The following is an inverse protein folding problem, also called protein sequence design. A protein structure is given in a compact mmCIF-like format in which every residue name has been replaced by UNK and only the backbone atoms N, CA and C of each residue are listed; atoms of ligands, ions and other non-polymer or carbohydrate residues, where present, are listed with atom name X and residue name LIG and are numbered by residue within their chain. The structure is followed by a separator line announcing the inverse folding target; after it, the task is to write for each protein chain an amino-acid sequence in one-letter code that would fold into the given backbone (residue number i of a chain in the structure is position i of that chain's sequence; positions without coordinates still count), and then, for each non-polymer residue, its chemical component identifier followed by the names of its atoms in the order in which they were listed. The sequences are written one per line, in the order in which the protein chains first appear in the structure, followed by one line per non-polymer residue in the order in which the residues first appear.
data_IF_465710800102
#
_entry.id   IF_465710800102
#
_cell.length_a   1.000
_cell.length_b   1.000
_cell.length_c   1.000
_cell.angle_alpha   90.00
_cell.angle_beta   90.00
_cell.angle_gamma   90.00
#
_symmetry.space_group_name_H-M   'P 1'
#
loop_
_entity.id
_entity.type
_entity.pdbx_description
1 polymer ?
#
# COMPACT_ATOMS: atom_id res chain seq x y z
N UNK A 1 7.29 31.27 8.80
CA UNK A 1 7.61 30.41 7.43
C UNK A 1 7.30 29.27 8.28
N UNK A 2 6.15 29.01 7.15
CA UNK A 2 5.81 27.48 8.02
C UNK A 2 6.39 26.27 7.38
N UNK A 3 6.99 25.39 8.26
CA UNK A 3 8.49 24.18 7.77
C UNK A 3 7.46 23.76 6.36
N UNK A 4 6.31 23.37 6.56
CA UNK A 4 5.78 22.79 5.25
C UNK A 4 5.64 23.63 3.95
N UNK A 5 6.17 24.86 3.34
CA UNK A 5 6.08 25.23 1.98
C UNK A 5 6.88 24.53 0.85
N UNK A 6 5.71 24.32 -0.11
CA UNK A 6 6.30 23.14 -0.99
C UNK A 6 7.34 24.05 -1.74
N UNK A 7 7.69 25.42 -1.82
CA UNK A 7 8.46 26.23 -2.26
C UNK A 7 10.19 26.48 -1.81
N UNK A 8 10.00 24.96 -0.67
CA UNK A 8 11.20 25.04 0.07
C UNK A 8 12.65 23.86 -0.82
N UNK A 9 11.62 23.23 -1.69
CA UNK A 9 12.32 22.33 -2.58
C UNK A 9 13.26 22.96 -3.65
N UNK A 10 13.20 24.57 -3.94
CA UNK A 10 13.99 24.99 -4.16
C UNK A 10 15.09 26.44 -3.69
N UNK A 11 14.92 25.86 -2.93
CA UNK A 11 15.76 27.14 -2.15
C UNK A 11 16.63 26.51 -1.25
N UNK A 12 16.32 25.42 -0.59
CA UNK A 12 17.20 24.82 0.45
C UNK A 12 18.68 23.86 -0.14
N UNK A 13 19.38 23.58 0.51
CA UNK A 13 20.49 22.90 0.42
C UNK A 13 19.90 21.47 -0.19
N UNK A 14 20.74 20.70 -0.83
CA UNK A 14 20.33 19.55 -1.50
C UNK A 14 20.45 18.46 -0.51
N UNK A 15 21.27 18.29 0.54
CA UNK A 15 21.88 17.39 1.79
C UNK A 15 21.09 17.62 2.25
N UNK A 16 20.60 19.01 2.83
CA UNK A 16 19.00 19.13 3.77
C UNK A 16 17.76 18.28 3.71
N UNK A 17 17.29 18.69 2.10
CA UNK A 17 16.09 18.21 1.58
C UNK A 17 16.42 16.85 1.06
N UNK A 18 17.59 16.10 1.15
CA UNK A 18 17.68 14.55 1.23
C UNK A 18 18.08 14.01 2.36
N UNK A 19 18.39 14.73 3.18
CA UNK A 19 17.61 14.12 4.76
C UNK A 19 16.47 14.42 5.45
N UNK A 20 15.70 15.77 5.00
CA UNK A 20 14.66 15.60 4.97
C UNK A 20 13.37 14.59 4.88
N UNK A 21 13.69 14.78 3.61
CA UNK A 21 12.76 13.34 2.70
C UNK A 21 12.93 11.78 3.16
N UNK A 22 13.93 11.22 2.83
CA UNK A 22 14.72 10.59 3.47
C UNK A 22 14.44 9.74 4.43
N UNK A 23 14.62 9.98 5.72
CA UNK A 23 14.32 9.46 6.98
C UNK A 23 12.83 9.81 7.24
N UNK A 24 11.96 10.42 6.91
CA UNK A 24 10.55 9.77 6.99
C UNK A 24 10.32 8.93 6.36
N UNK A 25 11.05 8.30 5.04
CA UNK A 25 10.55 7.04 4.23
C UNK A 25 11.41 6.17 4.49
N UNK A 26 12.24 6.45 4.98
CA UNK A 26 13.27 5.46 5.70
C UNK A 26 12.51 4.62 7.09
N UNK A 27 11.76 5.76 8.39
CA UNK A 27 11.02 5.27 9.21
C UNK A 27 9.96 4.73 9.22
N UNK A 28 9.18 5.00 8.03
CA UNK A 28 7.88 4.49 7.05
C UNK A 28 8.06 2.85 6.54
N UNK A 29 9.27 3.05 5.80
CA UNK A 29 9.41 1.46 5.05
C UNK A 29 9.69 0.22 6.38
N UNK A 30 10.73 1.22 7.47
CA UNK A 30 10.90 0.08 8.22
C UNK A 30 9.75 -0.86 9.31
N UNK A 31 8.75 0.45 9.56
CA UNK A 31 7.59 -0.07 10.59
C UNK A 31 6.79 -0.80 9.79
N UNK A 32 6.96 -1.00 8.67
CA UNK A 32 5.65 -1.38 7.68
C UNK A 32 6.27 -2.56 7.45
N UNK A 33 8.04 -3.18 6.99
CA UNK A 33 8.71 -4.09 7.49
C UNK A 33 8.39 -5.18 8.66
N UNK A 34 8.98 -4.36 9.92
CA UNK A 34 8.48 -5.19 10.94
C UNK A 34 7.14 -5.62 11.04
N UNK A 35 6.11 -4.75 11.12
CA UNK A 35 4.82 -5.02 10.96
C UNK A 35 4.41 -6.37 9.64
N UNK A 36 5.39 -6.74 8.82
CA UNK A 36 4.68 -7.73 7.54
C UNK A 36 5.50 -9.15 8.92
N UNK A 37 6.16 -8.57 9.63
CA UNK A 37 7.55 -9.77 10.49
C UNK A 37 6.02 -10.29 11.57
N UNK A 38 5.71 -9.16 12.49
CA UNK A 38 4.48 -9.55 13.39
C UNK A 38 3.09 -9.68 12.70
N UNK A 39 2.76 -9.82 11.66
CA UNK A 39 1.45 -10.17 11.18
C UNK A 39 2.02 -11.68 10.89
N UNK A 40 2.79 -11.79 9.76
CA UNK A 40 3.62 -13.63 9.50
C UNK A 40 3.44 -14.35 11.04
N UNK A 41 3.97 -13.77 12.17
CA UNK A 41 4.32 -14.00 13.43
C UNK A 41 2.95 -14.64 14.19
N UNK A 42 1.82 -13.47 14.14
CA UNK A 42 0.38 -13.58 14.64
C UNK A 42 -0.24 -14.81 13.26
N UNK A 43 -0.32 -14.89 12.17
CA UNK A 43 -0.83 -16.05 11.47
C UNK A 43 -0.34 -17.27 11.89
N UNK A 44 0.75 -17.27 12.11
CA UNK A 44 1.70 -18.55 12.27
C UNK A 44 0.93 -19.46 13.64
N UNK A 45 0.95 -18.71 14.85
CA UNK A 45 0.21 -19.34 16.21
C UNK A 45 -0.79 -19.44 16.18
N UNK A 46 -1.47 -18.64 15.35
CA UNK A 46 -3.23 -18.29 15.63
C UNK A 46 -3.76 -19.44 14.99
N UNK A 47 -3.03 -19.82 13.44
CA UNK A 47 -3.95 -20.63 12.24
C UNK A 47 -3.50 -21.34 11.48
N UNK A 48 -1.79 -21.59 11.86
CA UNK A 48 -0.79 -22.92 11.89
C UNK A 48 0.00 -22.32 10.34
N UNK A 49 0.68 -23.31 10.39
CA UNK A 49 1.70 -23.69 9.47
C UNK A 49 1.21 -23.44 7.96
N UNK A 50 0.20 -24.39 7.83
CA UNK A 50 -0.13 -24.14 6.27
C UNK A 50 -1.00 -22.79 5.58
N UNK A 51 -1.14 -21.73 6.46
CA UNK A 51 -1.81 -20.57 6.46
C UNK A 51 -0.60 -19.66 6.31
N UNK A 52 0.72 -19.79 6.94
CA UNK A 52 1.74 -19.61 6.07
C UNK A 52 2.28 -19.54 4.90
N UNK A 53 1.99 -21.22 4.57
CA UNK A 53 2.00 -21.63 3.18
C UNK A 53 1.37 -20.70 2.07
N UNK A 54 0.38 -21.07 2.26
CA UNK A 54 -0.92 -20.28 1.50
C UNK A 54 -0.47 -18.47 1.54
N UNK A 55 -0.08 -17.88 2.99
CA UNK A 55 0.28 -16.55 2.69
C UNK A 55 1.21 -16.45 1.67
N UNK A 56 2.33 -16.89 1.53
CA UNK A 56 3.60 -17.45 0.95
C UNK A 56 3.25 -17.57 -0.53
N UNK A 57 2.12 -18.51 -1.06
CA UNK A 57 1.90 -18.38 -2.41
C UNK A 57 1.23 -17.22 -3.19
N UNK A 58 0.21 -16.48 -1.81
CA UNK A 58 -0.62 -15.16 -2.45
C UNK A 58 0.63 -14.52 -2.83
N UNK A 59 1.79 -13.64 -2.15
CA UNK A 59 2.64 -12.59 -2.06
C UNK A 59 2.95 -12.63 -3.47
N UNK A 60 3.13 -13.16 -4.35
CA UNK A 60 3.17 -12.73 -5.83
C UNK A 60 2.03 -11.77 -6.62
N UNK A 61 0.93 -12.29 -6.22
CA UNK A 61 -0.44 -12.01 -6.94
C UNK A 61 -0.49 -10.57 -6.31
N UNK A 62 -0.48 -10.64 -4.49
CA UNK A 62 -0.46 -9.41 -4.01
C UNK A 62 0.32 -8.14 -4.55
N UNK A 63 1.73 -8.49 -4.89
CA UNK A 63 2.73 -7.37 -5.04
C UNK A 63 2.67 -7.43 -6.52
N UNK A 64 1.83 -8.02 -7.67
CA UNK A 64 1.09 -7.93 -9.19
C UNK A 64 0.05 -6.95 -8.76
N UNK A 65 -1.03 -6.70 -7.90
CA UNK A 65 -1.90 -5.76 -7.50
C UNK A 65 -1.35 -4.68 -7.00
N UNK A 66 -0.33 -4.37 -6.07
CA UNK A 66 0.28 -3.54 -5.81
C UNK A 66 1.27 -2.43 -6.70
N UNK A 67 1.71 -3.52 -7.68
CA UNK A 67 2.74 -2.97 -8.90
C UNK A 67 2.02 -1.86 -9.54
N UNK A 68 0.48 -2.42 -10.31
CA UNK A 68 -0.22 -1.64 -11.30
C UNK A 68 -1.01 -0.50 -10.25
N UNK A 69 -1.28 -0.62 -8.87
CA UNK A 69 -1.20 0.89 -8.24
C UNK A 69 -0.03 2.01 -8.09
N UNK A 70 0.78 1.24 -7.93
CA UNK A 70 2.24 1.90 -7.54
C UNK A 70 2.59 2.87 -9.06
N UNK A 71 2.37 1.97 -10.18
CA UNK A 71 2.67 2.73 -11.54
C UNK A 71 1.65 3.23 -11.74
N UNK A 72 0.04 3.68 -11.48
CA UNK A 72 -0.81 4.98 -11.80
C UNK A 72 -0.76 5.94 -10.49
N UNK A 73 -0.36 5.60 -9.89
CA UNK A 73 -0.01 6.61 -8.18
C UNK A 73 1.44 7.66 -8.61
N UNK A 74 2.44 6.38 -9.05
CA UNK A 74 3.62 7.05 -9.31
C UNK A 74 3.73 8.17 -10.33
N UNK A 75 3.03 7.77 -11.08
CA UNK A 75 2.76 8.80 -13.02
C UNK A 75 2.38 9.85 -12.34
N UNK A 76 1.10 9.82 -11.77
CA UNK A 76 0.15 10.84 -11.26
C UNK A 76 1.15 11.63 -10.09
N UNK A 77 1.37 11.29 -9.08
CA UNK A 77 2.31 12.12 -8.52
C UNK A 77 3.42 12.96 -8.85
N UNK A 78 3.98 12.40 -9.67
CA UNK A 78 4.94 12.89 -10.59
C UNK A 78 4.59 13.91 -11.50
N UNK A 79 3.39 13.90 -11.99
CA UNK A 79 2.98 14.64 -12.74
C UNK A 79 2.38 15.64 -12.12
N UNK A 80 1.27 15.97 -11.03
CA UNK A 80 1.27 16.74 -9.65
C UNK A 80 2.38 17.79 -9.67
N UNK A 81 3.85 17.27 -8.86
CA UNK A 81 4.34 17.47 -8.33
C UNK A 81 5.14 18.68 -9.68
N UNK A 82 4.93 18.40 -11.05
CA UNK A 82 5.08 19.25 -12.57
C UNK A 82 4.70 20.74 -11.97
N UNK A 83 3.17 20.10 -11.97
CA UNK A 83 2.75 20.99 -11.90
C UNK A 83 2.56 22.56 -10.63
N UNK A 84 2.48 21.78 -9.61
CA UNK A 84 2.91 22.75 -8.64
C UNK A 84 4.05 23.42 -8.70
N UNK A 85 5.62 22.77 -9.41
CA UNK A 85 6.22 23.59 -9.67
C UNK A 85 6.22 24.75 -10.66
N UNK A 86 5.11 24.31 -11.37
CA UNK A 86 5.23 25.61 -12.31
C UNK A 86 3.74 26.71 -11.89
N UNK A 87 3.25 26.35 -10.83
CA UNK A 87 2.27 27.49 -10.02
C UNK A 87 1.08 27.13 -10.56
N UNK A 88 0.81 25.68 -11.42
CA UNK A 88 -0.74 25.48 -11.68
C UNK A 88 -1.31 24.52 -10.50
N UNK A 89 -2.09 25.25 -10.16
CA UNK A 89 -2.80 24.87 -8.30
C UNK A 89 -4.59 23.87 -9.29
N UNK A 90 -4.63 24.46 -10.18
CA UNK A 90 -5.50 23.89 -10.64
C UNK A 90 -5.44 22.74 -11.79
N UNK A 91 -4.65 22.77 -12.66
CA UNK A 91 -4.16 21.53 -12.94
C UNK A 91 -3.24 20.72 -12.15
N UNK A 92 -2.56 20.96 -10.97
CA UNK A 92 -2.29 19.96 -10.19
C UNK A 92 -3.47 18.97 -9.71
N UNK A 93 -4.65 20.07 -9.47
CA UNK A 93 -5.91 19.15 -8.49
C UNK A 93 -6.39 18.39 -9.69
N UNK A 94 -6.92 18.56 -10.85
CA UNK A 94 -7.25 17.84 -11.96
C UNK A 94 -6.77 16.01 -12.10
N UNK A 95 -4.87 16.31 -12.10
CA UNK A 95 -3.90 15.39 -11.96
C UNK A 95 -4.14 14.27 -10.83
N UNK A 96 -4.86 15.33 -9.62
CA UNK A 96 -4.97 14.54 -8.24
C UNK A 96 -6.14 13.33 -8.78
N UNK A 97 -7.27 14.10 -9.38
CA UNK A 97 -8.37 13.50 -9.38
C UNK A 97 -8.43 12.43 -10.67
N UNK A 98 -7.83 12.81 -11.60
CA UNK A 98 -7.45 11.64 -12.92
C UNK A 98 -6.97 11.06 -11.75
N UNK A 99 -5.61 10.98 -10.86
CA UNK A 99 -4.87 9.64 -10.39
C UNK A 99 -5.66 8.90 -9.65
N UNK A 100 -6.72 9.18 -8.65
CA UNK A 100 -7.32 8.66 -7.74
C UNK A 100 -8.66 8.06 -8.58
N UNK A 101 -9.19 8.61 -9.60
CA UNK A 101 -10.24 7.77 -10.69
C UNK A 101 -9.84 6.82 -10.89
N UNK A 102 -8.33 6.78 -11.58
CA UNK A 102 -7.49 5.66 -12.42
C UNK A 102 -7.26 5.00 -11.01
N UNK A 103 -6.96 4.97 -10.39
CA UNK A 103 -6.70 4.01 -9.37
C UNK A 103 -7.91 2.69 -8.68
N UNK A 104 -8.65 3.83 -8.49
CA UNK A 104 -10.00 2.95 -8.02
C UNK A 104 -10.78 2.30 -9.47
N UNK A 105 -10.11 2.62 -10.43
CA UNK A 105 -10.88 1.94 -11.72
C UNK A 105 -9.85 0.49 -11.58
N UNK A 106 -8.70 0.82 -11.49
CA UNK A 106 -7.40 -0.52 -11.88
C UNK A 106 -7.74 -1.18 -10.88
N UNK A 107 -8.38 -1.04 -9.14
CA UNK A 107 -8.81 -1.38 -8.34
C UNK A 107 -9.51 -2.77 -8.85
N UNK A 108 -11.00 -2.10 -9.26
CA UNK A 108 -12.30 -3.12 -9.78
C UNK A 108 -11.75 -3.64 -10.76
N UNK A 109 -11.09 -3.25 -11.94
CA UNK A 109 -10.53 -3.89 -13.01
C UNK A 109 -9.49 -5.14 -12.36
N UNK A 110 -8.10 -5.04 -11.49
CA UNK A 110 -7.75 -5.98 -11.58
C UNK A 110 -7.79 -7.10 -10.24
N UNK A 111 -8.86 -6.13 -9.45
CA UNK A 111 -9.59 -7.05 -8.32
C UNK A 111 -10.76 -8.43 -8.71
N UNK A 112 -11.93 -7.90 -9.71
CA UNK A 112 -12.26 -8.54 -10.83
C UNK A 112 -11.89 -9.07 -11.05
N UNK A 113 -10.56 -9.20 -11.77
CA UNK A 113 -10.27 -9.64 -13.34
C UNK A 113 -9.69 -11.34 -11.96
N UNK A 114 -8.40 -10.91 -11.06
CA UNK A 114 -8.10 -11.91 -10.34
C UNK A 114 -9.12 -12.73 -9.25
N UNK A 115 -9.92 -12.12 -9.28
CA UNK A 115 -11.11 -12.82 -8.38
C UNK A 115 -11.77 -13.88 -9.04
N UNK A 116 -12.21 -13.34 -10.51
CA UNK A 116 -12.26 -14.83 -11.09
C UNK A 116 -11.77 -15.65 -11.55
N UNK A 117 -10.39 -15.56 -11.50
CA UNK A 117 -9.04 -16.79 -12.11
C UNK A 117 -8.31 -16.88 -10.84
N UNK A 118 -8.88 -16.70 -9.45
CA UNK A 118 -8.21 -16.67 -8.18
C UNK A 118 -7.57 -18.42 -7.84
N UNK A 119 -8.46 -19.49 -8.48
CA UNK A 119 -7.77 -20.42 -8.17
C UNK A 119 -6.61 -21.07 -9.24
N UNK A 120 -6.76 -20.75 -10.60
CA UNK A 120 -5.94 -20.58 -11.66
C UNK A 120 -4.60 -20.46 -11.17
N UNK A 121 -4.96 -18.69 -10.84
CA UNK A 121 -3.11 -18.22 -10.36
C UNK A 121 -2.98 -18.37 -9.43
N UNK A 122 -3.18 -18.86 -8.18
CA UNK A 122 -2.97 -19.60 -7.05
C UNK A 122 -2.23 -20.94 -7.31
N UNK A 123 -2.66 -21.52 -8.03
CA UNK A 123 -2.08 -22.98 -8.50
C UNK A 123 -0.74 -22.64 -9.48
N UNK A 124 -1.39 -21.72 -10.33
CA UNK A 124 -0.25 -21.14 -11.45
C UNK A 124 1.38 -21.05 -10.46
N UNK A 125 0.72 -20.26 -8.97
CA UNK A 125 2.15 -19.78 -8.55
C UNK A 125 2.41 -20.95 -6.95
N UNK A 126 1.59 -22.34 -7.32
CA UNK A 126 1.98 -23.36 -6.74
C UNK A 126 1.25 -23.90 -5.53
N UNK A 127 0.44 -23.21 -5.68
CA UNK A 127 -0.69 -24.01 -4.75
C UNK A 127 -1.16 -25.56 -4.90
N UNK A 128 -0.66 -26.23 -3.48
CA UNK A 128 -1.25 -27.47 -3.53
C UNK A 128 -2.67 -27.86 -2.87
N UNK A 129 -3.73 -28.56 -2.93
CA UNK A 129 -4.62 -29.20 -2.42
C UNK A 129 -4.77 -28.84 -1.04
N UNK A 130 -3.96 -28.72 -0.22
CA UNK A 130 -3.96 -28.55 1.05
C UNK A 130 -3.65 -27.07 1.68
N UNK A 131 -3.02 -26.65 0.87
CA UNK A 131 -2.76 -24.63 1.15
C UNK A 131 -3.69 -24.05 0.21
N UNK A 132 -4.63 -24.38 -1.23
CA UNK A 132 -5.23 -23.66 -1.88
C UNK A 132 -6.63 -22.82 -0.65
N UNK A 133 -7.10 -23.68 0.05
CA UNK A 133 -8.22 -23.21 0.81
C UNK A 133 -7.92 -21.83 1.57
N UNK A 134 -6.27 -22.39 2.09
CA UNK A 134 -5.72 -21.07 2.98
C UNK A 134 -5.60 -19.59 2.22
N UNK A 135 -4.97 -19.86 0.79
CA UNK A 135 -4.54 -18.99 0.20
C UNK A 135 -5.44 -18.37 -0.56
N UNK A 136 -6.77 -19.10 -0.94
CA UNK A 136 -8.05 -18.76 -1.33
C UNK A 136 -8.89 -17.70 -0.34
N UNK A 137 -8.98 -18.21 0.77
CA UNK A 137 -9.52 -17.78 1.63
C UNK A 137 -8.86 -16.03 2.28
N UNK A 138 -7.68 -16.15 2.36
CA UNK A 138 -6.66 -14.91 2.40
C UNK A 138 -7.24 -13.89 1.13
N UNK A 139 -6.73 -14.60 0.22
CA UNK A 139 -6.88 -13.66 -1.29
C UNK A 139 -7.74 -12.88 -1.68
N UNK A 140 -9.02 -13.63 -0.64
CA UNK A 140 -10.43 -13.18 -0.85
C UNK A 140 -10.84 -12.17 -0.10
N UNK A 141 -10.34 -11.95 0.67
CA UNK A 141 -10.08 -10.41 1.33
C UNK A 141 -9.81 -9.92 1.30
N UNK A 142 -8.25 -9.53 0.47
CA UNK A 142 -7.63 -9.06 0.26
C UNK A 142 -8.28 -8.16 -1.46
N UNK A 143 -8.62 -8.99 -2.13
CA UNK A 143 -9.14 -8.51 -3.25
C UNK A 143 -10.08 -7.86 -3.02
N UNK A 144 -11.06 -8.07 -1.80
CA UNK A 144 -12.61 -7.17 -1.76
C UNK A 144 -11.81 -5.53 -1.15
N UNK A 145 -10.99 -5.54 -0.19
CA UNK A 145 -10.17 -4.56 -0.05
C UNK A 145 -9.29 -4.22 -1.05
N UNK A 146 -9.05 -4.30 -1.82
CA UNK A 146 -8.14 -3.31 -2.73
C UNK A 146 -8.52 -2.12 -3.59
N UNK A 147 -10.19 -1.60 -3.44
CA UNK A 147 -9.89 -0.43 -3.40
C UNK A 147 -9.93 0.69 -2.70
N UNK A 148 -10.29 0.26 -1.37
CA UNK A 148 -9.34 1.14 -0.45
C UNK A 148 -8.03 1.16 -0.15
N UNK A 149 -7.22 -0.34 -0.43
CA UNK A 149 -5.72 0.13 -0.37
C UNK A 149 -5.00 0.83 -1.63
N UNK A 150 -5.84 0.71 -2.98
CA UNK A 150 -5.30 1.39 -3.89
C UNK A 150 -5.71 3.21 -3.75
N UNK A 151 -6.68 3.63 -3.16
CA UNK A 151 -6.69 4.83 -2.87
C UNK A 151 -5.66 5.57 -1.69
N UNK A 152 -5.25 4.17 -0.60
CA UNK A 152 -4.70 4.58 0.12
C UNK A 152 -3.16 4.74 -0.31
N UNK A 153 -2.53 4.03 -0.78
CA UNK A 153 -0.80 4.17 -1.46
C UNK A 153 -1.36 5.39 -2.68
N UNK A 154 -2.33 5.50 -3.06
CA UNK A 154 -2.26 6.42 -4.36
C UNK A 154 -2.26 8.09 -3.50
N UNK A 155 -2.98 8.17 -2.44
CA UNK A 155 -2.93 9.21 -1.62
C UNK A 155 -1.94 9.53 -1.17
N UNK A 156 -1.00 8.24 -0.73
CA UNK A 156 -0.05 9.07 -0.01
C UNK A 156 1.46 8.65 -0.70
N UNK A 157 1.41 8.37 -2.20
CA UNK A 157 1.98 8.66 -3.13
C UNK A 157 2.11 10.38 -3.39
N UNK A 158 1.10 10.71 -3.73
CA UNK A 158 0.87 12.31 -4.05
C UNK A 158 1.37 12.71 -2.57
N UNK A 159 0.78 12.48 -1.70
CA UNK A 159 1.32 13.23 -0.26
C UNK A 159 2.50 13.66 -0.18
N UNK A 160 3.82 12.52 -0.45
CA UNK A 160 4.92 12.21 -0.41
C UNK A 160 5.44 13.48 -1.37
N UNK A 161 5.29 13.34 -2.66
CA UNK A 161 5.49 14.04 -4.07
C UNK A 161 5.49 15.70 -3.82
N UNK A 162 4.36 15.94 -3.43
CA UNK A 162 3.64 17.06 -2.74
C UNK A 162 4.14 17.94 -2.06
N UNK A 163 5.57 17.50 -1.22
CA UNK A 163 6.19 17.93 -0.31
C UNK A 163 5.13 17.88 1.45
N UNK A 164 4.61 16.57 1.39
CA UNK A 164 4.12 16.18 2.66
C UNK A 164 4.85 14.77 3.34
N UNK A 165 5.75 14.68 3.25
CA UNK A 165 6.36 13.26 3.56
C UNK A 165 5.83 12.70 5.36
N UNK A 166 6.25 13.77 5.90
CA UNK A 166 5.97 13.81 7.13
C UNK A 166 4.37 13.17 7.86
N UNK A 167 3.52 13.93 6.79
CA UNK A 167 1.87 13.33 6.82
C UNK A 167 1.74 11.91 6.37
N UNK A 168 2.48 11.93 5.34
CA UNK A 168 2.52 10.41 4.65
C UNK A 168 2.58 9.47 5.30
N UNK A 169 4.07 9.45 6.43
CA UNK A 169 4.50 8.59 7.42
C UNK A 169 3.79 8.15 8.61
N UNK A 170 2.61 9.61 9.13
CA UNK A 170 2.18 9.77 10.30
C UNK A 170 0.34 8.41 9.75
N UNK A 171 0.44 8.74 8.41
CA UNK A 171 -1.10 8.30 7.85
C UNK A 171 -0.28 6.57 7.72
N UNK A 172 1.01 6.15 7.46
CA UNK A 172 1.35 5.04 7.53
C UNK A 172 1.79 4.44 8.92
N UNK A 173 2.07 5.24 10.02
CA UNK A 173 2.46 4.71 11.19
C UNK A 173 0.93 4.04 11.79
N UNK A 174 -0.39 5.01 12.08
CA UNK A 174 -1.26 4.99 12.33
C UNK A 174 -2.24 3.58 11.64
N UNK A 175 -2.06 3.38 10.42
CA UNK A 175 -2.47 2.15 9.91
C UNK A 175 -1.93 0.88 10.30
N UNK A 176 -0.62 1.14 10.74
CA UNK A 176 0.72 -0.20 11.55
C UNK A 176 -0.20 -0.59 12.41
N UNK A 177 0.02 0.79 13.80
CA UNK A 177 -0.57 0.82 15.04
C UNK A 177 -1.64 -0.22 15.02
N UNK A 178 -2.91 0.66 14.07
CA UNK A 178 -3.92 -0.28 14.17
C UNK A 178 -4.23 -1.34 13.78
N UNK A 179 -3.77 -1.75 12.96
CA UNK A 179 -3.28 -3.12 12.28
C UNK A 179 -2.74 -4.22 13.87
N UNK A 180 -1.26 -3.86 13.94
CA UNK A 180 -0.48 -4.08 14.94
C UNK A 180 -1.85 -4.72 16.30
N UNK A 181 -2.95 -3.73 16.29
CA UNK A 181 -3.81 -3.96 17.74
C UNK A 181 -5.03 -4.89 17.42
N UNK A 182 -5.49 -4.38 16.06
CA UNK A 182 -6.88 -5.51 15.82
C UNK A 182 -6.17 -6.67 15.04
N UNK A 183 -5.28 -7.00 14.38
CA UNK A 183 -4.83 -8.56 14.24
C UNK A 183 -5.07 -9.40 15.67
N UNK A 184 -4.23 -9.10 16.42
CA UNK A 184 -4.80 -10.20 17.36
C UNK A 184 -5.87 -10.28 18.03
N UNK A 185 -6.64 -9.00 18.28
CA UNK A 185 -8.45 -9.30 18.42
C UNK A 185 -8.74 -10.32 17.57
N UNK A 186 -8.52 -10.07 15.89
CA UNK A 186 -9.27 -10.61 15.39
C UNK A 186 -9.47 -11.63 14.83
N UNK A 187 -7.69 -12.46 15.28
CA UNK A 187 -7.14 -13.60 15.32
C UNK A 187 -7.46 -14.48 16.43
N UNK A 188 -7.45 -13.93 17.70
CA UNK A 188 -7.27 -15.17 18.60
C UNK A 188 -8.77 -14.76 19.68
N UNK A 189 -9.32 -13.77 19.67
CA UNK A 189 -10.55 -13.20 20.43
C UNK A 189 -12.00 -13.49 19.69
N UNK A 190 -11.54 -13.58 18.09
CA UNK A 190 -13.15 -14.05 17.19
C UNK A 190 -12.80 -15.21 16.30
N UNK A 191 -11.31 -15.30 16.43
CA UNK A 191 -11.11 -16.97 15.77
C UNK A 191 -11.29 -16.78 14.28
N UNK A 192 -11.35 -15.51 13.65
CA UNK A 192 -11.29 -14.83 12.39
C UNK A 192 -9.77 -15.25 11.69
N UNK A 193 -9.13 -16.09 11.73
CA UNK A 193 -7.50 -16.93 11.43
C UNK A 193 -7.56 -17.80 10.16
#
# INVERSE_FOLDING_TARGET
MSKNDPHILGKESIGKLLLQYSIPAIIGMTITSIYNIIDSIFIGHGVGPMAIAGLAISFPLMNLVVAFCTLVSAGGSTLASIRLGQKDMKGATEILSHTLMLCITNSFFFGILSFIFLDDILVFFGASNETLPYARSFMQVILLGTPITYTMIGLNNVMRATGYPKKAMLTSMVTVVANIILAPIFIFHFEWG
#
